data_IF_732310424780
#
_entry.id   IF_732310424780
#
_cell.length_a   1.000
_cell.length_b   1.000
_cell.length_c   1.000
_cell.angle_alpha   90.00
_cell.angle_beta   90.00
_cell.angle_gamma   90.00
#
_symmetry.space_group_name_H-M   'P 1'
#
loop_
_entity.id
_entity.type
_entity.pdbx_description
1 polymer ?
#
# COMPACT_ATOMS: atom_id res chain seq x y z
N UNK A 1 9.05 9.79 11.26
CA UNK A 1 8.73 11.15 10.96
C UNK A 1 7.10 11.45 11.24
N UNK A 2 7.11 12.63 12.37
CA UNK A 2 5.51 13.00 12.10
C UNK A 2 5.36 13.22 11.03
N UNK A 3 4.23 13.06 10.87
CA UNK A 3 3.21 13.70 9.36
C UNK A 3 3.28 15.26 9.71
N UNK A 4 3.23 15.85 8.75
CA UNK A 4 2.75 17.48 8.95
C UNK A 4 1.58 17.91 9.06
N UNK A 5 1.35 18.83 9.74
CA UNK A 5 -0.54 19.46 9.96
C UNK A 5 -1.16 19.40 8.62
N UNK A 6 -0.46 19.79 7.82
CA UNK A 6 -1.28 20.36 6.06
C UNK A 6 -1.88 18.79 5.42
N UNK A 7 -0.63 17.71 6.04
CA UNK A 7 -0.87 16.42 5.55
C UNK A 7 -2.11 15.92 6.35
N UNK A 8 -2.36 15.99 7.49
CA UNK A 8 -3.15 16.01 7.89
C UNK A 8 -4.69 16.61 7.98
N UNK A 9 -4.70 17.35 7.63
CA UNK A 9 -5.49 18.13 7.22
C UNK A 9 -6.30 17.84 6.06
N UNK A 10 -5.33 17.51 4.66
CA UNK A 10 -5.85 16.99 3.46
C UNK A 10 -6.04 15.51 3.72
N UNK A 11 -5.89 14.67 4.90
CA UNK A 11 -6.77 13.82 5.17
C UNK A 11 -7.95 13.98 5.73
N UNK A 12 -7.95 14.61 6.60
CA UNK A 12 -9.07 14.80 7.00
C UNK A 12 -10.36 15.10 6.33
N UNK A 13 -9.81 16.26 5.11
CA UNK A 13 -10.56 16.64 4.27
C UNK A 13 -10.99 15.64 3.34
N UNK A 14 -10.73 14.48 3.14
CA UNK A 14 -10.83 13.34 2.40
C UNK A 14 -12.33 12.92 2.62
N UNK A 15 -12.41 12.66 3.96
CA UNK A 15 -13.72 12.44 4.35
C UNK A 15 -15.02 13.04 3.62
N UNK A 16 -16.24 12.49 3.60
CA UNK A 16 -17.55 13.53 3.53
C UNK A 16 -17.92 14.00 4.94
N UNK A 17 -17.77 14.46 5.97
CA UNK A 17 -18.16 14.54 6.95
C UNK A 17 -16.89 14.17 8.38
N UNK A 18 -17.13 14.55 9.93
CA UNK A 18 -16.87 14.58 10.58
C UNK A 18 -16.27 13.05 10.91
N UNK A 19 -14.84 12.60 10.95
CA UNK A 19 -14.45 11.17 10.83
C UNK A 19 -14.63 10.67 11.99
N UNK A 20 -15.65 10.06 12.25
CA UNK A 20 -15.85 9.09 13.32
C UNK A 20 -15.37 7.72 13.78
N UNK A 21 -15.47 7.19 14.94
CA UNK A 21 -14.74 5.49 14.79
C UNK A 21 -15.48 4.75 13.59
N UNK A 22 -16.49 5.12 13.34
CA UNK A 22 -17.52 3.99 12.44
C UNK A 22 -16.85 4.27 10.94
N UNK A 23 -16.74 5.72 10.75
CA UNK A 23 -16.46 6.10 9.37
C UNK A 23 -14.78 6.02 9.36
N UNK A 24 -14.03 5.84 10.55
CA UNK A 24 -12.91 5.00 9.64
C UNK A 24 -13.06 3.48 9.50
N UNK A 25 -13.62 3.29 10.11
CA UNK A 25 -13.87 1.49 9.64
C UNK A 25 -14.32 1.21 8.39
N UNK A 26 -15.30 2.44 8.10
CA UNK A 26 -16.35 1.91 6.83
C UNK A 26 -14.69 2.07 5.85
N UNK A 27 -14.20 3.71 5.96
CA UNK A 27 -12.98 3.61 4.99
C UNK A 27 -12.05 3.07 4.77
N UNK A 28 -11.52 2.22 6.14
CA UNK A 28 -10.85 0.87 5.75
C UNK A 28 -11.30 -0.07 4.96
N UNK A 29 -12.65 -0.67 5.06
CA UNK A 29 -13.25 -1.77 4.96
C UNK A 29 -13.30 -1.18 3.39
N UNK A 30 -13.76 -0.09 2.77
CA UNK A 30 -14.06 -0.12 1.54
C UNK A 30 -12.26 -0.13 0.38
N UNK A 31 -11.25 0.40 1.59
CA UNK A 31 -9.73 0.23 0.81
C UNK A 31 -9.56 -1.00 1.05
N UNK A 32 -9.71 -2.05 2.07
CA UNK A 32 -9.69 -3.37 1.62
C UNK A 32 -10.46 -4.25 0.55
N UNK A 33 -11.06 -3.79 -0.24
CA UNK A 33 -12.24 -4.57 -0.92
C UNK A 33 -11.56 -4.72 -2.22
N UNK A 34 -10.89 -5.57 -2.61
CA UNK A 34 -10.25 -6.07 -3.95
C UNK A 34 -8.66 -6.02 -3.93
N UNK A 35 -8.33 -6.12 -2.54
CA UNK A 35 -7.04 -6.32 -2.17
C UNK A 35 -6.60 -7.98 -2.47
N UNK A 36 -5.39 -8.31 -3.01
CA UNK A 36 -5.11 -9.73 -2.93
C UNK A 36 -5.11 -9.88 -1.05
N UNK A 37 -4.83 -11.17 -0.90
CA UNK A 37 -4.36 -11.96 0.04
C UNK A 37 -3.04 -11.47 0.18
N UNK A 38 -2.26 -11.20 1.49
CA UNK A 38 -1.19 -10.79 1.96
C UNK A 38 -0.02 -11.13 1.27
N UNK A 39 -0.04 -12.93 0.86
CA UNK A 39 0.87 -14.15 0.42
C UNK A 39 1.39 -13.27 -1.21
N UNK A 40 0.02 -13.24 -1.61
CA UNK A 40 0.07 -12.75 -3.13
C UNK A 40 1.43 -11.99 -3.59
N UNK A 41 1.62 -10.75 -3.00
CA UNK A 41 2.37 -9.87 -3.22
C UNK A 41 3.74 -10.45 -3.10
N UNK A 42 4.07 -11.64 -1.92
CA UNK A 42 5.35 -11.46 -1.69
C UNK A 42 5.45 -12.98 -2.67
N UNK A 43 4.98 -13.72 -2.96
CA UNK A 43 4.66 -14.91 -3.98
C UNK A 43 4.93 -14.83 -5.70
N UNK A 44 4.42 -13.45 -6.02
CA UNK A 44 4.48 -12.73 -7.34
C UNK A 44 5.81 -12.49 -7.11
N UNK A 45 6.55 -11.51 -6.45
CA UNK A 45 8.08 -11.40 -6.51
C UNK A 45 8.95 -12.37 -5.91
N UNK A 46 8.93 -13.30 -5.67
CA UNK A 46 9.27 -14.82 -5.42
C UNK A 46 9.96 -15.50 -6.64
N UNK A 47 9.31 -14.86 -7.86
CA UNK A 47 9.92 -15.47 -9.25
C UNK A 47 10.85 -14.95 -9.75
N UNK A 48 11.32 -13.85 -8.73
CA UNK A 48 12.60 -12.66 -9.59
C UNK A 48 13.52 -12.94 -8.41
N UNK A 49 13.09 -14.05 -7.45
CA UNK A 49 14.44 -13.50 -6.25
C UNK A 49 14.93 -15.14 -6.68
N UNK A 50 16.12 -15.15 -7.67
CA UNK A 50 16.38 -16.93 -8.05
C UNK A 50 17.48 -17.03 -7.01
N UNK A 51 18.27 -16.17 -6.06
CA UNK A 51 19.29 -16.34 -4.87
C UNK A 51 18.67 -16.82 -3.51
N UNK A 52 16.87 -16.80 -3.79
CA UNK A 52 16.10 -16.95 -2.55
C UNK A 52 16.16 -16.23 -1.31
N UNK A 53 16.85 -15.05 -1.50
CA UNK A 53 17.48 -14.30 -0.55
C UNK A 53 16.44 -13.02 0.40
N UNK A 54 15.21 -13.27 -0.69
CA UNK A 54 14.67 -12.24 -0.16
C UNK A 54 14.26 -10.61 -0.73
N UNK A 55 15.49 -10.62 -1.63
CA UNK A 55 16.32 -9.36 -2.09
C UNK A 55 15.93 -9.73 -3.96
N UNK A 56 15.26 -8.45 -4.41
CA UNK A 56 15.80 -8.29 -5.68
C UNK A 56 16.36 -7.02 -6.62
N UNK A 57 17.35 -6.95 -7.32
CA UNK A 57 17.89 -6.24 -7.65
C UNK A 57 17.44 -5.00 -7.75
N UNK A 58 17.20 -3.37 -8.26
CA UNK A 58 16.65 -2.29 -8.28
C UNK A 58 16.73 -2.20 -9.14
N UNK A 59 17.90 -2.33 -10.47
CA UNK A 59 17.68 -1.94 -12.03
C UNK A 59 17.18 -2.70 -12.56
N UNK A 60 16.73 -4.33 -11.79
CA UNK A 60 16.29 -5.12 -12.78
C UNK A 60 14.67 -5.08 -12.56
N UNK A 61 14.58 -5.15 -11.11
CA UNK A 61 12.82 -4.81 -11.28
C UNK A 61 12.45 -3.42 -11.62
N UNK A 62 13.01 -2.29 -11.68
CA UNK A 62 12.68 -1.44 -12.59
C UNK A 62 12.57 -1.42 -13.96
N UNK A 63 13.55 -2.33 -14.89
CA UNK A 63 13.29 -2.73 -15.83
C UNK A 63 11.94 -3.35 -16.30
N UNK A 64 11.59 -4.45 -15.30
CA UNK A 64 10.28 -5.36 -15.09
C UNK A 64 9.11 -4.20 -15.06
N UNK A 65 9.30 -3.41 -14.66
CA UNK A 65 7.96 -2.83 -14.14
C UNK A 65 7.60 -1.61 -15.13
N UNK A 66 8.60 -0.94 -15.75
CA UNK A 66 8.66 0.16 -16.56
C UNK A 66 8.33 -0.22 -18.75
N UNK A 67 8.87 -1.74 -18.50
CA UNK A 67 7.98 -1.65 -20.06
C UNK A 67 6.69 -2.59 -19.77
#
# INVERSE_FOLDING_TARGET
KNPTDEYLEARMNAAPGPINFIMFLTMFGEKLKGTDPEDVIPNAFACFDDDGNGCIQEDYLQDLLTT
#
